data_IF_306934882738
#
_entry.id   IF_306934882738
#
_cell.length_a   1.000
_cell.length_b   1.000
_cell.length_c   1.000
_cell.angle_alpha   90.00
_cell.angle_beta   90.00
_cell.angle_gamma   90.00
#
_symmetry.space_group_name_H-M   'P 1'
#
loop_
_entity.id
_entity.type
_entity.pdbx_description
1 polymer ?
#
# COMPACT_ATOMS: atom_id res chain seq x y z
N UNK A 1 -16.96 -15.89 19.33
CA UNK A 1 -16.29 -15.19 18.97
C UNK A 1 -15.99 -13.55 19.48
N UNK A 2 -14.82 -13.67 20.56
CA UNK A 2 -14.16 -12.85 21.79
C UNK A 2 -14.02 -11.48 20.38
N UNK A 3 -15.24 -10.24 20.99
CA UNK A 3 -15.22 -8.82 20.17
C UNK A 3 -14.34 -8.30 20.34
N UNK A 4 -12.71 -8.66 20.68
CA UNK A 4 -11.50 -7.74 20.59
C UNK A 4 -10.75 -7.06 19.54
N UNK A 5 -11.03 -8.34 18.92
CA UNK A 5 -10.46 -7.37 17.38
C UNK A 5 -11.22 -6.33 16.47
N UNK A 6 -11.10 -5.67 16.02
CA UNK A 6 -12.33 -4.99 15.31
C UNK A 6 -11.79 -4.53 13.57
N UNK A 7 -10.55 -4.92 13.31
CA UNK A 7 -10.16 -5.18 11.88
C UNK A 7 -8.97 -6.29 11.96
N UNK A 8 -9.08 -6.51 10.51
CA UNK A 8 -7.72 -7.39 10.58
C UNK A 8 -7.36 -6.37 9.15
N UNK A 9 -5.54 -7.05 8.72
CA UNK A 9 -4.95 -6.23 7.59
C UNK A 9 -3.69 -6.60 7.71
N UNK A 10 -3.52 -6.11 6.16
CA UNK A 10 -1.67 -6.59 5.57
C UNK A 10 -1.15 -5.33 5.28
N UNK A 11 0.26 -5.12 5.81
CA UNK A 11 1.20 -4.14 5.51
C UNK A 11 2.09 -4.86 4.77
N UNK A 12 2.52 -4.48 3.26
CA UNK A 12 3.18 -4.78 1.71
C UNK A 12 3.54 -3.78 1.16
N UNK A 13 4.23 -4.00 0.37
CA UNK A 13 5.41 -3.12 -0.91
C UNK A 13 4.68 -3.58 -2.36
N UNK A 14 3.94 -4.34 -2.48
CA UNK A 14 3.28 -4.60 -3.81
C UNK A 14 2.12 -4.61 -3.87
N UNK A 15 1.45 -4.14 -5.43
CA UNK A 15 -0.02 -3.97 -5.62
C UNK A 15 -0.50 -5.82 -5.39
N UNK A 16 0.14 -6.63 -6.50
CA UNK A 16 0.06 -8.26 -6.89
C UNK A 16 -0.20 -8.42 -5.07
N UNK A 17 0.75 -8.68 -4.13
CA UNK A 17 0.01 -9.07 -3.24
C UNK A 17 -1.27 -9.09 -2.34
N UNK A 18 -1.75 -7.70 -2.25
CA UNK A 18 -2.99 -6.94 -2.31
C UNK A 18 -4.04 -7.97 -2.94
N UNK A 19 -3.73 -7.84 -4.17
CA UNK A 19 -4.96 -8.65 -5.42
C UNK A 19 -4.95 -10.29 -4.73
N UNK A 20 -3.81 -10.79 -4.77
CA UNK A 20 -3.69 -12.30 -4.18
C UNK A 20 -4.54 -12.57 -3.02
N UNK A 21 -4.39 -11.51 -1.74
CA UNK A 21 -5.18 -11.48 -0.88
C UNK A 21 -6.47 -11.83 -1.00
N UNK A 22 -7.08 -10.54 -1.77
CA UNK A 22 -8.46 -10.75 -1.99
C UNK A 22 -9.64 -11.21 -2.41
N UNK A 23 -8.22 -12.54 -3.21
CA UNK A 23 -8.86 -13.92 -3.73
C UNK A 23 -8.87 -14.83 -2.51
N UNK A 24 -8.18 -14.19 -1.57
CA UNK A 24 -7.70 -15.55 -0.42
C UNK A 24 -8.88 -15.40 0.73
N UNK A 25 -9.13 -14.31 0.84
CA UNK A 25 -10.74 -13.73 2.13
C UNK A 25 -10.91 -12.63 2.09
N UNK A 26 -11.50 -11.82 2.84
CA UNK A 26 -12.25 -10.51 3.21
C UNK A 26 -10.83 -10.20 4.12
N UNK A 27 -11.29 -8.66 4.14
CA UNK A 27 -9.80 -7.92 4.41
C UNK A 27 -10.62 -6.47 4.63
N UNK A 28 -10.18 -5.74 5.86
CA UNK A 28 -10.61 -4.30 6.63
C UNK A 28 -9.65 -3.27 6.09
N UNK A 29 -8.87 -3.40 5.76
CA UNK A 29 -7.72 -3.09 5.59
C UNK A 29 -6.68 -3.11 4.98
N UNK A 30 -5.78 -2.39 3.99
CA UNK A 30 -4.74 -2.79 3.54
C UNK A 30 -3.47 -1.53 4.00
N UNK A 31 -2.09 -1.61 4.07
CA UNK A 31 -1.11 -0.90 4.42
C UNK A 31 -0.27 -0.48 3.21
N UNK A 32 -0.57 -0.18 2.15
CA UNK A 32 0.41 -0.29 1.04
C UNK A 32 1.64 0.89 0.59
N UNK A 33 2.61 0.04 0.72
CA UNK A 33 4.05 1.26 1.22
C UNK A 33 4.64 1.09 -0.09
N UNK A 34 4.87 2.36 -0.93
CA UNK A 34 5.48 2.84 -1.90
C UNK A 34 4.60 2.56 -3.25
N UNK A 35 3.56 2.33 -3.49
CA UNK A 35 3.18 1.57 -4.67
C UNK A 35 1.71 2.77 -4.68
N UNK A 36 1.70 3.90 -4.04
CA UNK A 36 0.85 5.21 -3.93
C UNK A 36 1.37 6.33 -3.60
N UNK A 37 2.51 6.98 -4.10
CA UNK A 37 3.25 8.05 -4.16
C UNK A 37 3.05 9.20 -4.77
N UNK A 38 3.59 10.06 -4.73
CA UNK A 38 3.68 11.28 -5.75
C UNK A 38 4.13 11.06 -7.10
N UNK A 39 5.39 10.43 -6.80
CA UNK A 39 6.13 9.79 -8.13
C UNK A 39 5.57 8.40 -9.10
N UNK A 40 4.89 7.41 -7.94
CA UNK A 40 4.35 6.03 -8.53
C UNK A 40 2.64 6.14 -8.15
N UNK A 41 1.92 5.57 -9.00
CA UNK A 41 0.31 5.52 -9.05
C UNK A 41 -0.17 4.48 -9.86
N UNK A 42 0.50 3.31 -9.51
CA UNK A 42 0.11 2.13 -10.16
C UNK A 42 -0.94 1.27 -9.67
N UNK A 43 -1.11 1.52 -8.04
CA UNK A 43 -2.39 1.17 -7.22
C UNK A 43 -3.21 1.41 -7.92
N UNK A 44 -3.64 2.70 -9.37
CA UNK A 44 -4.52 3.28 -9.53
C UNK A 44 -5.49 2.42 -10.48
N UNK A 45 -4.29 1.57 -10.88
CA UNK A 45 -5.13 0.72 -12.05
C UNK A 45 -6.21 -0.44 -11.58
N UNK A 46 -5.36 -1.15 -10.77
CA UNK A 46 -6.45 -2.35 -10.58
C UNK A 46 -6.66 -2.55 -8.92
N UNK A 47 -5.60 -2.05 -8.42
CA UNK A 47 -5.94 -2.63 -7.08
C UNK A 47 -7.17 -1.61 -6.09
N UNK A 48 -6.69 -0.59 -6.75
CA UNK A 48 -7.76 0.56 -5.69
C UNK A 48 -9.35 0.45 -6.23
N UNK A 49 -9.67 0.05 -7.60
CA UNK A 49 -11.18 -0.46 -7.87
C UNK A 49 -11.05 -1.87 -7.40
N UNK A 50 -10.39 -2.81 -7.41
CA UNK A 50 -10.96 -4.29 -6.57
C UNK A 50 -11.18 -3.75 -4.96
N UNK A 51 -10.51 -3.34 -4.14
CA UNK A 51 -10.53 -2.56 -3.12
C UNK A 51 -11.81 -1.92 -2.96
N UNK A 52 -12.25 -1.08 -3.52
CA UNK A 52 -13.42 -0.17 -3.28
C UNK A 52 -14.62 -1.40 -3.75
N UNK A 53 -14.43 -2.07 -4.65
CA UNK A 53 -15.57 -3.60 -4.76
C UNK A 53 -15.99 -4.31 -3.69
N UNK A 54 -14.86 -4.33 -2.98
CA UNK A 54 -15.39 -5.28 -1.76
C UNK A 54 -14.80 -4.91 -0.05
N UNK A 55 -14.95 -3.16 -0.50
CA UNK A 55 -15.22 -2.53 0.98
C UNK A 55 -13.87 -2.67 1.53
N UNK A 56 -12.89 -3.14 1.43
CA UNK A 56 -11.06 -3.07 1.79
C UNK A 56 -10.79 -1.59 2.07
N UNK A 57 -10.49 -0.77 2.64
CA UNK A 57 -9.64 0.46 2.84
C UNK A 57 -8.06 0.04 2.37
N UNK A 58 -7.73 1.52 2.42
CA UNK A 58 -5.91 1.54 1.83
C UNK A 58 -5.17 2.59 3.17
N UNK A 59 -4.42 2.47 3.55
CA UNK A 59 -3.85 3.31 4.45
C UNK A 59 -2.12 3.32 3.19
N UNK A 60 -2.07 5.12 2.80
CA UNK A 60 -1.00 5.41 1.23
C UNK A 60 0.39 5.31 2.65
N UNK A 61 1.24 3.83 2.14
CA UNK A 61 2.43 3.94 3.41
C UNK A 61 3.74 4.57 2.63
N UNK A 62 4.19 5.84 2.90
CA UNK A 62 5.24 6.88 2.21
C UNK A 62 4.77 7.28 1.16
N UNK A 63 4.20 8.33 1.27
CA UNK A 63 3.73 9.10 -0.03
C UNK A 63 4.11 10.01 -0.82
N UNK A 64 5.41 9.85 0.02
CA UNK A 64 6.86 10.68 -0.17
C UNK A 64 8.24 10.00 -1.10
N UNK A 65 7.51 8.96 -1.09
CA UNK A 65 8.79 7.87 -1.90
C UNK A 65 9.49 7.52 -0.61
N UNK A 66 10.18 7.10 0.42
CA UNK A 66 11.19 7.37 1.17
C UNK A 66 11.53 8.16 1.57
N UNK A 67 11.21 9.63 1.62
CA UNK A 67 11.66 11.06 2.14
C UNK A 67 12.12 11.75 0.44
N UNK A 68 12.87 11.53 -0.54
CA UNK A 68 12.91 12.13 -1.40
C UNK A 68 12.51 13.05 -2.35
N UNK A 69 11.03 13.46 -1.68
CA UNK A 69 10.48 14.86 -2.19
C UNK A 69 10.38 15.29 -0.59
N UNK A 70 10.59 15.09 0.27
CA UNK A 70 10.69 15.95 1.32
C UNK A 70 12.51 16.86 1.88
N UNK A 71 13.40 16.31 0.81
CA UNK A 71 14.84 16.51 1.07
C UNK A 71 15.48 15.56 1.61
N UNK A 72 15.31 14.08 1.65
CA UNK A 72 16.11 12.68 2.16
C UNK A 72 16.92 12.35 0.93
N UNK A 73 17.85 11.44 0.75
CA UNK A 73 18.73 10.85 -0.05
C UNK A 73 18.24 9.58 -0.87
N UNK A 74 17.00 9.44 -0.28
CA UNK A 74 16.29 7.57 0.08
C UNK A 74 15.07 7.55 -0.70
N UNK A 75 15.10 6.31 -1.87
CA UNK A 75 14.24 5.82 -2.58
C UNK A 75 14.04 5.18 -2.14
N UNK A 76 12.71 4.09 -2.12
CA UNK A 76 12.27 2.82 -1.87
C UNK A 76 12.91 1.75 -0.87
N UNK A 77 13.28 2.54 0.11
CA UNK A 77 13.98 1.94 1.49
C UNK A 77 15.44 2.02 1.07
N UNK A 78 16.21 2.45 -0.38
CA UNK A 78 17.46 2.28 -0.30
C UNK A 78 17.81 4.20 -0.79
N UNK A 79 19.54 3.82 -0.86
CA UNK A 79 20.03 5.30 -1.08
C UNK A 79 19.70 5.50 -2.65
N UNK A 80 18.85 6.72 -2.94
CA UNK A 80 18.62 7.39 -4.25
C UNK A 80 20.16 6.87 -5.10
N UNK A 81 19.88 6.95 -6.50
CA UNK A 81 21.06 7.36 -7.13
C UNK A 81 21.43 8.58 -7.53
N UNK A 82 22.77 9.30 -7.49
CA UNK A 82 23.23 10.54 -7.94
C UNK A 82 23.35 10.00 -9.59
N UNK A 83 22.40 10.93 -10.26
CA UNK A 83 22.54 10.98 -11.35
C UNK A 83 24.03 11.68 -11.92
#
# INVERSE_FOLDING_TARGET
>A
MTKIVKAIGLGVNENQVCLDALEIGSWDVFLLAGRYTLLEQTALDELFPACSKRGTSIICGGPFNSGILVGREMWNYAKALKL
#
